data_IF_409931840544
#
_entry.id   IF_409931840544
#
_cell.length_a   1.000
_cell.length_b   1.000
_cell.length_c   1.000
_cell.angle_alpha   90.00
_cell.angle_beta   90.00
_cell.angle_gamma   90.00
#
_symmetry.space_group_name_H-M   'P 1'
#
loop_
_entity.id
_entity.type
_entity.pdbx_description
1 polymer ?
#
# COMPACT_ATOMS: atom_id res chain seq x y z
N UNK A 1 16.68 -43.48 9.20
CA UNK A 1 15.73 -42.69 8.38
C UNK A 1 14.66 -42.06 9.17
N UNK A 2 14.22 -42.52 10.15
CA UNK A 2 13.32 -41.64 11.02
C UNK A 2 13.82 -40.82 11.53
N UNK A 3 14.66 -40.65 12.65
CA UNK A 3 15.66 -39.53 13.18
C UNK A 3 15.98 -38.41 12.14
N UNK A 4 16.20 -38.76 11.08
CA UNK A 4 16.46 -37.12 9.78
C UNK A 4 15.39 -36.73 9.63
N UNK A 5 14.35 -37.13 8.87
CA UNK A 5 13.05 -37.17 8.84
C UNK A 5 12.31 -36.20 10.31
N UNK A 6 12.50 -36.27 11.27
CA UNK A 6 11.86 -35.82 12.38
C UNK A 6 12.48 -34.26 12.59
N UNK A 7 14.15 -34.52 12.54
CA UNK A 7 14.92 -33.59 12.51
C UNK A 7 14.04 -32.31 11.36
N UNK A 8 13.92 -32.63 10.38
CA UNK A 8 13.51 -31.76 9.58
C UNK A 8 12.49 -31.23 9.75
N UNK A 9 11.35 -31.85 9.94
CA UNK A 9 10.16 -31.04 10.83
C UNK A 9 10.16 -30.17 11.99
N UNK A 10 10.81 -30.43 12.45
CA UNK A 10 11.86 -29.69 13.97
C UNK A 10 11.66 -28.66 13.33
N UNK A 11 12.76 -28.88 12.18
CA UNK A 11 13.55 -27.28 11.82
C UNK A 11 12.71 -26.85 10.73
N UNK A 12 11.62 -27.24 10.18
CA UNK A 12 10.63 -26.65 9.25
C UNK A 12 9.54 -25.21 10.56
N UNK A 13 9.23 -26.47 11.62
CA UNK A 13 8.65 -25.66 12.75
C UNK A 13 9.48 -24.34 13.45
N UNK A 14 10.20 -25.02 13.70
CA UNK A 14 11.56 -23.65 14.00
C UNK A 14 11.38 -22.41 13.34
N UNK A 15 11.42 -22.00 12.00
CA UNK A 15 11.43 -20.99 11.29
C UNK A 15 10.11 -20.46 10.89
N UNK A 16 8.48 -20.62 11.41
CA UNK A 16 7.70 -20.11 11.16
C UNK A 16 7.62 -18.88 11.99
N UNK A 17 7.83 -17.90 10.84
CA UNK A 17 7.70 -16.73 11.75
C UNK A 17 5.89 -16.44 11.99
N UNK A 18 5.19 -16.61 13.32
CA UNK A 18 4.07 -16.14 13.74
C UNK A 18 3.39 -14.80 14.25
N UNK A 19 2.74 -14.12 13.84
CA UNK A 19 2.23 -12.72 14.17
C UNK A 19 0.95 -13.42 15.14
N UNK A 20 1.04 -12.80 16.72
CA UNK A 20 0.03 -12.22 17.22
C UNK A 20 -1.50 -11.94 16.29
N UNK A 21 -2.44 -12.38 16.75
CA UNK A 21 -3.99 -12.34 16.09
C UNK A 21 -4.82 -11.29 16.65
N UNK A 22 -4.14 -10.86 17.72
CA UNK A 22 -4.64 -10.14 19.14
C UNK A 22 -3.95 -8.98 19.50
N UNK A 23 -4.15 -7.97 19.51
CA UNK A 23 -3.04 -6.89 19.86
C UNK A 23 -3.37 -6.78 21.54
N UNK A 24 -2.20 -6.81 22.95
CA UNK A 24 -2.48 -6.96 24.19
C UNK A 24 -3.37 -6.05 24.42
N UNK A 25 -3.27 -4.74 24.15
CA UNK A 25 -3.61 -3.46 24.36
C UNK A 25 -5.29 -3.17 23.28
N UNK A 26 -6.31 -2.29 23.63
CA UNK A 26 -7.38 -2.23 22.91
C UNK A 26 -7.12 -1.53 21.74
N UNK A 27 -6.71 -1.35 20.61
CA UNK A 27 -6.41 -0.70 19.58
C UNK A 27 -7.94 -0.34 19.00
N UNK A 28 -8.07 0.81 18.81
CA UNK A 28 -9.41 1.65 18.49
C UNK A 28 -9.10 2.36 17.05
N UNK A 29 -9.58 2.37 15.91
CA UNK A 29 -9.48 3.12 14.61
C UNK A 29 -7.93 3.40 14.45
N UNK A 30 -7.71 4.16 14.00
CA UNK A 30 -6.37 4.27 13.09
C UNK A 30 -5.33 5.34 14.26
N UNK A 31 -4.66 4.40 15.21
CA UNK A 31 -3.62 4.59 16.30
C UNK A 31 -2.58 5.38 15.45
N UNK A 32 -1.59 5.57 16.50
CA UNK A 32 -0.52 6.28 15.96
C UNK A 32 0.51 5.34 16.22
N UNK A 33 1.16 3.85 15.79
CA UNK A 33 1.79 3.35 16.12
C UNK A 33 2.99 3.62 17.35
N UNK A 34 3.72 4.74 16.79
CA UNK A 34 5.08 5.02 17.24
C UNK A 34 5.09 5.49 18.33
N UNK A 35 3.39 5.88 19.45
CA UNK A 35 3.15 6.54 20.38
C UNK A 35 4.08 5.47 21.49
N UNK A 36 3.94 4.16 20.87
CA UNK A 36 4.40 2.90 21.91
C UNK A 36 5.05 2.08 21.74
N UNK A 37 5.30 1.84 19.96
CA UNK A 37 6.32 0.89 19.15
C UNK A 37 7.55 1.78 19.07
N UNK A 38 8.65 1.68 19.48
CA UNK A 38 10.06 1.73 18.76
C UNK A 38 10.62 0.78 17.82
N UNK A 39 10.07 -0.41 17.67
CA UNK A 39 10.25 -1.44 16.92
C UNK A 39 9.61 -1.79 15.81
N UNK A 40 9.72 -3.03 15.10
CA UNK A 40 9.57 -2.83 13.39
C UNK A 40 7.79 -2.56 13.48
N UNK A 41 7.25 -2.64 14.40
CA UNK A 41 5.49 -2.34 14.59
C UNK A 41 5.23 -0.60 14.59
N UNK A 42 6.67 0.05 14.93
CA UNK A 42 6.45 1.47 14.45
C UNK A 42 6.12 1.89 13.43
N UNK A 43 6.81 1.04 12.05
CA UNK A 43 6.57 1.25 10.67
C UNK A 43 5.53 0.96 10.66
N UNK A 44 4.54 0.69 11.15
CA UNK A 44 3.17 0.08 10.57
C UNK A 44 1.81 1.03 10.91
N UNK A 45 2.38 2.25 10.91
CA UNK A 45 1.75 3.30 11.58
C UNK A 45 1.04 3.97 10.37
N UNK A 46 -0.15 4.02 10.05
CA UNK A 46 -0.67 4.00 8.87
C UNK A 46 -1.23 5.72 9.06
N UNK A 47 -0.77 6.48 9.66
CA UNK A 47 -1.04 7.92 9.99
C UNK A 47 0.57 8.66 9.17
N UNK A 48 1.55 7.91 9.26
CA UNK A 48 2.41 8.35 8.24
C UNK A 48 2.30 8.74 6.95
N UNK A 49 2.46 9.82 6.62
CA UNK A 49 2.34 10.90 5.32
C UNK A 49 2.36 9.67 3.86
N UNK A 50 3.27 8.91 4.08
CA UNK A 50 3.90 8.32 2.69
C UNK A 50 3.79 6.41 3.17
N UNK A 51 3.34 6.18 4.16
CA UNK A 51 2.46 5.01 4.47
C UNK A 51 2.18 3.93 2.87
N UNK A 52 0.90 4.73 2.98
CA UNK A 52 0.26 4.21 1.50
C UNK A 52 1.44 4.12 0.23
N UNK A 53 2.15 4.59 0.38
CA UNK A 53 2.98 5.13 -0.82
C UNK A 53 4.28 4.11 -1.04
N UNK A 54 4.57 4.13 0.57
CA UNK A 54 5.40 2.60 0.86
C UNK A 54 5.37 1.08 1.21
N UNK A 55 3.66 1.24 1.48
CA UNK A 55 3.13 0.11 1.45
C UNK A 55 3.81 -1.60 0.96
N UNK A 56 4.08 -1.10 -0.28
CA UNK A 56 5.03 -2.37 -1.16
C UNK A 56 5.93 -3.29 -0.34
N UNK A 57 6.84 -1.83 0.37
CA UNK A 57 8.04 -2.50 0.98
C UNK A 57 7.72 -3.13 2.14
N UNK A 58 6.92 -3.14 3.16
CA UNK A 58 6.41 -3.30 4.10
C UNK A 58 5.81 -4.95 3.90
N UNK A 59 4.75 -4.47 3.02
CA UNK A 59 4.21 -6.29 2.57
C UNK A 59 5.26 -6.87 1.98
N UNK A 60 6.17 -6.13 1.49
CA UNK A 60 7.25 -7.30 0.85
C UNK A 60 7.80 -8.17 2.01
N UNK A 61 8.49 -7.44 3.13
CA UNK A 61 8.89 -7.44 4.31
C UNK A 61 8.28 -8.81 5.81
N UNK A 62 6.85 -8.02 5.42
CA UNK A 62 6.13 -8.27 6.41
C UNK A 62 4.46 -8.56 6.18
N UNK A 63 4.28 -9.29 5.25
CA UNK A 63 2.54 -9.46 4.54
C UNK A 63 2.13 -10.06 5.87
N UNK A 64 2.91 -10.97 7.00
CA UNK A 64 1.91 -12.07 8.05
C UNK A 64 1.48 -10.67 9.03
N UNK A 65 2.18 -9.73 9.35
CA UNK A 65 2.00 -9.09 10.00
C UNK A 65 0.79 -7.82 9.41
N UNK A 66 0.34 -7.81 8.23
CA UNK A 66 -1.06 -6.77 7.91
C UNK A 66 -2.23 -7.80 8.15
N UNK A 67 -1.89 -9.51 8.21
CA UNK A 67 -3.00 -10.37 8.05
C UNK A 67 -3.05 -10.30 10.03
N UNK A 68 -2.46 -9.72 10.53
CA UNK A 68 -3.02 -9.91 12.41
C UNK A 68 -4.29 -8.26 12.46
N UNK A 69 -4.53 -7.46 11.55
CA UNK A 69 -5.79 -6.78 11.35
C UNK A 69 -6.44 -6.86 9.97
N UNK A 70 -5.80 -6.97 8.80
CA UNK A 70 -6.67 -6.76 7.80
C UNK A 70 -6.87 -8.64 7.43
N UNK A 71 -8.43 -8.29 6.83
CA UNK A 71 -8.41 -9.82 5.84
C UNK A 71 -7.97 -9.84 4.38
N UNK A 72 -7.09 -11.50 4.34
CA UNK A 72 -6.71 -11.31 2.71
C UNK A 72 -7.18 -10.43 1.51
N UNK A 73 -8.42 -10.32 1.58
CA UNK A 73 -9.35 -9.77 0.67
C UNK A 73 -9.17 -8.37 0.56
N UNK A 74 -8.51 -7.31 1.14
CA UNK A 74 -8.18 -6.43 1.52
C UNK A 74 -7.20 -6.15 0.42
N UNK A 75 -5.65 -7.26 0.20
CA UNK A 75 -4.92 -6.68 -0.32
C UNK A 75 -5.74 -7.17 -1.90
N UNK A 76 -6.65 -7.87 -2.39
CA UNK A 76 -7.55 -7.94 -3.59
C UNK A 76 -8.17 -6.98 -4.03
N UNK A 77 -8.38 -6.48 -3.33
CA UNK A 77 -9.08 -4.64 -3.82
C UNK A 77 -7.96 -3.80 -4.73
N UNK A 78 -6.71 -4.47 -4.39
CA UNK A 78 -5.93 -3.47 -4.95
C UNK A 78 -4.90 -4.70 -6.15
N UNK A 79 -4.49 -5.01 -5.97
CA UNK A 79 -3.55 -6.70 -6.28
C UNK A 79 -4.18 -7.89 -7.30
N UNK A 80 -5.35 -7.34 -7.51
CA UNK A 80 -6.06 -8.71 -8.24
C UNK A 80 -5.67 -8.17 -9.79
N UNK A 81 -5.60 -9.40 -10.30
CA UNK A 81 -5.15 -8.91 -11.89
C UNK A 81 -6.39 -9.41 -13.14
N UNK A 82 -7.75 -9.83 -12.10
CA UNK A 82 -8.56 -10.06 -12.86
C UNK A 82 -10.19 -9.53 -12.62
N UNK A 83 -10.04 -8.57 -11.55
CA UNK A 83 -11.51 -7.77 -11.26
C UNK A 83 -11.73 -7.37 -12.55
N UNK A 84 -13.06 -6.85 -12.76
CA UNK A 84 -13.56 -6.34 -13.94
C UNK A 84 -13.14 -4.74 -14.15
N UNK A 85 -13.21 -4.19 -12.90
CA UNK A 85 -13.17 -2.83 -12.90
C UNK A 85 -11.81 -2.65 -11.82
N UNK A 86 -11.02 -1.32 -12.92
CA UNK A 86 -9.64 -1.18 -12.56
C UNK A 86 -9.43 -0.39 -10.89
N UNK A 87 -8.74 -0.38 -10.14
CA UNK A 87 -8.20 -0.04 -8.82
C UNK A 87 -8.39 1.23 -9.19
N UNK A 88 -7.97 1.84 -10.05
CA UNK A 88 -7.76 3.16 -10.08
C UNK A 88 -9.45 3.64 -10.37
N UNK A 89 -10.22 3.21 -10.94
CA UNK A 89 -11.92 3.29 -11.09
C UNK A 89 -12.79 3.00 -9.83
N UNK A 90 -12.29 1.79 -9.26
CA UNK A 90 -13.10 1.12 -7.90
C UNK A 90 -12.82 2.02 -7.03
N UNK A 91 -11.49 3.07 -6.61
CA UNK A 91 -11.63 3.80 -5.53
C UNK A 91 -10.98 5.73 -6.20
N UNK A 92 -12.06 5.62 -7.22
CA UNK A 92 -11.84 6.90 -7.71
C UNK A 92 -11.66 8.34 -6.86
N UNK A 93 -12.54 8.31 -5.79
CA UNK A 93 -12.27 9.49 -4.70
C UNK A 93 -11.72 9.21 -3.78
N UNK A 94 -10.76 8.17 -3.77
CA UNK A 94 -9.86 7.62 -2.25
C UNK A 94 -8.48 8.55 -2.53
N UNK A 95 -8.56 9.65 -1.03
CA UNK A 95 -7.64 10.79 -0.98
C UNK A 95 -5.55 10.45 -0.67
N UNK A 96 -5.82 8.92 -0.14
CA UNK A 96 -4.76 7.73 -0.27
C UNK A 96 -3.89 7.47 -1.37
N UNK A 97 -5.15 7.86 -2.40
CA UNK A 97 -4.35 7.01 -3.35
C UNK A 97 -4.45 8.85 -4.26
N UNK A 98 -3.63 9.11 -3.98
CA UNK A 98 -3.43 10.53 -4.42
C UNK A 98 -2.17 10.42 -5.78
N UNK A 99 -2.17 9.40 -6.52
CA UNK A 99 -1.63 9.25 -8.11
C UNK A 99 -2.27 9.85 -8.99
N UNK A 100 -1.16 10.95 -9.95
CA UNK A 100 -1.91 11.68 -11.27
C UNK A 100 -2.52 10.50 -11.59
N UNK A 101 -2.53 9.32 -11.78
CA UNK A 101 -3.60 8.52 -12.69
C UNK A 101 -4.72 7.97 -11.73
N UNK A 102 -5.28 8.55 -10.54
CA UNK A 102 -6.93 7.93 -10.41
C UNK A 102 -7.78 8.00 -11.22
N UNK A 103 -9.04 7.22 -11.16
CA UNK A 103 -9.74 7.35 -12.40
C UNK A 103 -10.41 8.54 -12.67
N UNK A 104 -10.50 9.39 -11.91
CA UNK A 104 -11.60 10.66 -11.80
C UNK A 104 -10.72 12.13 -11.73
N UNK A 105 -8.83 11.57 -12.34
CA UNK A 105 -7.89 12.68 -12.03
C UNK A 105 -8.80 13.78 -12.71
N UNK A 106 -9.54 14.11 -13.39
CA UNK A 106 -9.53 15.01 -14.23
C UNK A 106 -10.42 16.02 -13.35
N UNK A 107 -11.14 15.66 -12.18
CA UNK A 107 -11.54 16.49 -11.21
C UNK A 107 -10.49 17.23 -10.58
N UNK A 108 -9.15 16.27 -10.37
CA UNK A 108 -8.08 16.79 -9.98
C UNK A 108 -6.70 17.71 -10.45
N UNK A 109 -7.27 17.63 -11.45
CA UNK A 109 -6.06 18.04 -12.41
C UNK A 109 -5.75 19.75 -12.61
N UNK A 110 -7.02 19.85 -12.20
CA UNK A 110 -7.05 21.31 -12.52
C UNK A 110 -5.99 21.98 -11.35
N UNK A 111 -6.47 21.44 -10.18
CA UNK A 111 -5.51 21.57 -9.25
C UNK A 111 -3.94 21.16 -8.98
N UNK A 112 -3.57 19.86 -9.08
CA UNK A 112 -2.32 19.70 -9.28
C UNK A 112 -1.72 19.93 -10.34
N UNK A 113 -2.30 20.26 -11.70
CA UNK A 113 -1.52 21.13 -13.00
C UNK A 113 -1.38 22.67 -12.61
N UNK A 114 -1.88 23.36 -11.45
CA UNK A 114 -1.63 25.15 -11.11
C UNK A 114 -0.52 24.75 -9.99
N UNK A 115 -0.52 23.46 -9.03
CA UNK A 115 0.66 23.31 -8.11
C UNK A 115 1.66 23.18 -8.69
N UNK A 116 1.84 22.02 -9.33
CA UNK A 116 3.19 22.12 -10.02
C UNK A 116 2.93 21.50 -11.24
N UNK A 117 2.76 21.95 -12.34
CA UNK A 117 2.67 21.26 -13.44
C UNK A 117 3.92 20.34 -14.30
N UNK A 118 4.97 20.99 -13.81
CA UNK A 118 6.33 19.94 -14.00
C UNK A 118 6.27 18.84 -13.08
N UNK A 119 5.68 18.00 -12.05
CA UNK A 119 5.63 16.77 -11.58
C UNK A 119 5.37 15.73 -12.71
N UNK A 120 4.19 16.39 -13.46
CA UNK A 120 4.11 15.21 -15.24
C UNK A 120 4.96 15.33 -15.48
N UNK A 121 6.12 16.22 -16.06
CA UNK A 121 7.13 16.04 -17.12
C UNK A 121 8.07 15.13 -16.99
N UNK A 122 8.23 14.65 -15.71
CA UNK A 122 9.04 13.65 -15.39
C UNK A 122 8.93 11.94 -16.09
N UNK A 123 7.35 11.76 -16.32
CA UNK A 123 6.99 10.88 -16.56
C UNK A 123 6.67 10.59 -18.24
N UNK A 124 6.09 12.24 -18.48
CA UNK A 124 5.34 12.36 -19.83
C UNK A 124 5.91 12.85 -20.84
N UNK A 125 7.25 13.66 -20.80
CA UNK A 125 8.03 14.48 -21.36
C UNK A 125 8.03 15.91 -21.55
N UNK A 126 8.89 16.26 -21.66
CA UNK A 126 8.86 18.15 -21.74
C UNK A 126 8.18 18.78 -23.19
N UNK A 127 8.32 18.11 -23.88
CA UNK A 127 7.43 18.81 -25.23
C UNK A 127 6.33 18.38 -24.89
N UNK A 128 5.33 19.45 -25.05
CA UNK A 128 4.00 19.73 -25.10
C UNK A 128 2.69 18.72 -25.14
N UNK A 129 3.20 17.66 -24.05
CA UNK A 129 2.39 16.48 -24.93
C UNK A 129 1.33 16.58 -25.14
N UNK A 130 1.15 15.29 -26.30
CA UNK A 130 -0.36 15.51 -27.33
C UNK A 130 -1.21 15.34 -26.60
N UNK A 131 -1.30 14.68 -25.62
CA UNK A 131 -2.38 15.07 -24.27
C UNK A 131 -2.69 16.27 -23.25
N UNK A 132 -1.76 17.29 -23.27
CA UNK A 132 -1.66 18.27 -22.90
C UNK A 132 -2.46 19.29 -23.64
N UNK A 133 -1.82 19.01 -24.49
CA UNK A 133 -2.63 20.38 -25.71
C UNK A 133 -3.72 20.05 -26.51
N UNK A 134 -4.69 18.89 -26.38
CA UNK A 134 -6.23 18.46 -26.46
C UNK A 134 -6.85 19.45 -25.80
N UNK A 135 -6.27 19.94 -24.80
CA UNK A 135 -7.28 20.87 -23.72
C UNK A 135 -6.47 22.01 -23.25
N UNK A 136 -5.26 22.64 -23.29
CA UNK A 136 -4.47 23.77 -23.69
C UNK A 136 -4.01 24.16 -25.03
N UNK A 137 -4.17 24.93 -25.65
CA UNK A 137 -4.10 25.26 -26.62
C UNK A 137 -3.49 27.15 -26.07
#
# INVERSE_FOLDING_TARGET
MLILLALCFLHACANTSSVARIHPEAVKGLVNCTECHSDSWGAMNHQAADFYKKHRFYAGTSRQACAACHQESFCIDCHAHKEEIKPSDKFADSPERSLPHRGDYLSQHKIDGRVNPASCVKCHGRQNNERCVSCHR
#
